data_IF_670965076955
#
_entry.id   IF_670965076955
#
_cell.length_a   1.000
_cell.length_b   1.000
_cell.length_c   1.000
_cell.angle_alpha   90.00
_cell.angle_beta   90.00
_cell.angle_gamma   90.00
#
_symmetry.space_group_name_H-M   'P 1'
#
loop_
_entity.id
_entity.type
_entity.pdbx_description
1 polymer ?
#
# COMPACT_ATOMS: atom_id res chain seq x y z
N UNK A 1 -17.22 12.25 -17.26
CA UNK A 1 -16.00 11.78 -16.53
C UNK A 1 -15.69 10.15 -17.06
N UNK A 2 -14.32 9.95 -17.50
CA UNK A 2 -14.25 8.38 -18.15
C UNK A 2 -13.74 7.51 -17.00
N UNK A 3 -14.34 6.57 -17.23
CA UNK A 3 -14.02 5.32 -17.24
C UNK A 3 -12.48 4.94 -17.34
N UNK A 4 -11.68 4.40 -16.53
CA UNK A 4 -9.94 3.96 -16.96
C UNK A 4 -10.69 2.87 -18.02
N UNK A 5 -9.89 3.15 -19.35
CA UNK A 5 -9.70 2.47 -20.77
C UNK A 5 -8.84 1.54 -20.60
N UNK A 6 -9.12 0.46 -20.26
CA UNK A 6 -8.61 -0.98 -20.32
C UNK A 6 -8.95 -2.04 -21.67
N UNK A 7 -7.82 -2.84 -22.29
CA UNK A 7 -6.40 -3.18 -21.43
C UNK A 7 -5.72 -1.43 -21.32
N UNK A 8 -4.90 -0.82 -20.84
CA UNK A 8 -3.68 0.08 -21.02
C UNK A 8 -2.46 -0.59 -20.81
N UNK A 9 -1.87 -0.34 -21.63
CA UNK A 9 -0.04 -0.37 -21.43
C UNK A 9 0.52 0.68 -20.60
N UNK A 10 0.32 1.59 -19.87
CA UNK A 10 0.93 2.58 -18.99
C UNK A 10 0.67 2.33 -17.56
N UNK A 11 1.97 2.42 -17.23
CA UNK A 11 2.19 1.93 -16.12
C UNK A 11 2.85 0.64 -16.18
N UNK A 12 3.10 0.21 -14.13
CA UNK A 12 3.67 -1.04 -14.23
C UNK A 12 3.06 -1.90 -12.91
N UNK A 13 3.27 -3.48 -13.15
CA UNK A 13 2.88 -4.50 -11.99
C UNK A 13 3.84 -4.68 -11.74
N UNK A 14 4.09 -5.62 -10.80
CA UNK A 14 4.97 -6.69 -10.01
C UNK A 14 6.72 -6.57 -10.80
N UNK A 15 6.22 -7.61 -12.17
CA UNK A 15 7.39 -7.64 -12.84
C UNK A 15 7.63 -6.31 -14.05
N UNK A 16 7.06 -5.44 -14.24
CA UNK A 16 7.68 -4.63 -14.82
C UNK A 16 8.80 -3.87 -14.64
N UNK A 17 9.13 -3.30 -15.88
CA UNK A 17 10.91 -1.69 -15.49
C UNK A 17 9.98 -0.49 -15.47
N UNK A 18 11.12 -0.12 -14.71
CA UNK A 18 10.78 1.17 -14.60
C UNK A 18 12.26 1.81 -15.52
N UNK A 19 11.89 2.97 -16.51
CA UNK A 19 12.71 3.81 -17.01
C UNK A 19 14.46 3.90 -16.50
N UNK A 20 14.18 4.21 -15.46
CA UNK A 20 15.53 4.54 -14.39
C UNK A 20 16.67 3.75 -14.64
N UNK A 21 17.34 3.68 -15.23
CA UNK A 21 18.80 2.91 -15.38
C UNK A 21 19.48 2.19 -14.12
N UNK A 22 18.88 2.89 -13.34
CA UNK A 22 19.82 3.04 -11.74
C UNK A 22 18.61 1.48 -10.85
N UNK A 23 17.55 1.11 -11.96
CA UNK A 23 16.40 -0.12 -11.27
C UNK A 23 17.34 -1.19 -11.50
N UNK A 24 17.86 -1.47 -12.00
CA UNK A 24 18.73 -2.69 -12.33
C UNK A 24 19.54 -3.21 -11.74
N UNK A 25 19.95 -2.20 -10.24
CA UNK A 25 20.47 -2.55 -8.55
C UNK A 25 19.46 -2.65 -7.76
N UNK A 26 18.58 -3.45 -8.10
CA UNK A 26 17.26 -3.55 -6.92
C UNK A 26 17.02 -4.78 -7.34
N UNK A 27 16.56 -6.11 -6.84
CA UNK A 27 15.77 -6.97 -6.78
C UNK A 27 14.89 -7.05 -6.19
N UNK A 28 13.51 -6.82 -6.06
CA UNK A 28 12.39 -6.54 -5.29
C UNK A 28 11.50 -8.14 -5.11
N UNK A 29 11.84 -8.48 -3.72
CA UNK A 29 11.19 -9.81 -2.73
C UNK A 29 9.95 -10.01 -3.15
N UNK A 30 9.85 -10.61 -2.85
CA UNK A 30 7.62 -11.06 -2.39
C UNK A 30 7.47 -11.42 -1.20
N UNK A 31 6.63 -11.14 -0.01
CA UNK A 31 6.48 -11.70 1.13
C UNK A 31 6.08 -13.20 1.05
N UNK A 32 5.78 -13.75 1.83
CA UNK A 32 5.61 -15.12 2.38
C UNK A 32 6.46 -16.20 1.05
N UNK A 33 7.67 -15.71 1.17
CA UNK A 33 8.21 -16.78 -0.34
C UNK A 33 7.72 -18.06 -0.93
N UNK A 34 8.28 -18.89 0.80
CA UNK A 34 7.76 -20.05 0.77
C UNK A 34 6.07 -20.46 0.01
N UNK A 35 5.17 -20.01 0.28
CA UNK A 35 3.99 -19.88 0.10
C UNK A 35 3.85 -19.47 -1.41
N UNK A 36 4.60 -18.45 -1.68
CA UNK A 36 4.42 -18.00 -3.22
C UNK A 36 4.82 -19.27 -4.16
N UNK A 37 6.37 -19.66 -3.64
CA UNK A 37 6.49 -20.62 -4.20
C UNK A 37 5.51 -22.15 -4.58
N UNK A 38 5.00 -22.38 -3.77
CA UNK A 38 4.18 -23.68 -3.52
C UNK A 38 2.95 -23.21 -4.26
N UNK A 39 2.27 -22.31 -4.15
CA UNK A 39 1.33 -21.49 -4.93
C UNK A 39 1.62 -21.87 -6.48
N UNK A 40 2.88 -21.00 -7.12
CA UNK A 40 2.96 -21.02 -8.49
C UNK A 40 3.10 -22.55 -9.13
N UNK A 41 3.77 -23.79 -7.78
CA UNK A 41 3.76 -24.82 -8.37
C UNK A 41 2.23 -25.39 -8.70
N UNK A 42 1.37 -24.93 -7.63
CA UNK A 42 0.14 -25.68 -7.77
C UNK A 42 -0.57 -25.15 -8.71
N UNK A 43 -0.43 -23.71 -9.77
CA UNK A 43 -0.81 -23.24 -10.72
C UNK A 43 -0.43 -23.65 -12.25
N UNK A 44 0.79 -23.97 -11.97
CA UNK A 44 1.81 -24.52 -13.48
C UNK A 44 1.25 -25.60 -14.64
N UNK A 45 1.01 -25.16 -15.36
CA UNK A 45 0.62 -25.68 -16.73
C UNK A 45 -0.74 -25.88 -16.28
N UNK A 46 -1.54 -25.29 -15.22
CA UNK A 46 -3.28 -25.06 -15.63
C UNK A 46 -3.82 -24.32 -16.43
N UNK A 47 -4.36 -25.02 -17.07
CA UNK A 47 -5.39 -24.34 -17.75
C UNK A 47 -7.09 -23.81 -17.82
N UNK A 48 -7.05 -24.14 -16.28
CA UNK A 48 -8.18 -24.20 -15.66
C UNK A 48 -8.14 -23.04 -14.66
N UNK A 49 -6.83 -22.78 -14.43
CA UNK A 49 -6.60 -21.45 -13.56
C UNK A 49 -7.29 -20.39 -13.29
N UNK A 50 -7.74 -19.67 -13.15
CA UNK A 50 -8.50 -17.79 -13.65
C UNK A 50 -7.67 -17.41 -12.37
N UNK A 51 -6.82 -16.59 -12.61
CA UNK A 51 -6.49 -15.45 -11.22
C UNK A 51 -7.34 -14.58 -10.84
N UNK A 52 -8.66 -14.20 -11.66
CA UNK A 52 -9.64 -13.58 -11.19
C UNK A 52 -10.04 -14.12 -9.78
N UNK A 53 -10.02 -15.65 -9.68
CA UNK A 53 -10.87 -16.16 -8.18
C UNK A 53 -9.95 -15.95 -7.40
N UNK A 54 -8.77 -15.64 -7.32
CA UNK A 54 -7.87 -15.25 -6.41
C UNK A 54 -8.30 -13.83 -5.85
N UNK A 55 -8.42 -12.75 -6.61
CA UNK A 55 -8.73 -11.81 -6.66
C UNK A 55 -9.94 -11.63 -5.97
N UNK A 56 -10.87 -12.42 -6.43
CA UNK A 56 -12.24 -12.57 -5.82
C UNK A 56 -11.67 -12.49 -4.25
N UNK A 57 -11.35 -14.02 -3.93
CA UNK A 57 -10.82 -14.19 -2.49
C UNK A 57 -10.32 -13.03 -1.65
N UNK A 58 -9.19 -12.39 -2.34
CA UNK A 58 -8.47 -11.45 -1.44
C UNK A 58 -9.13 -10.07 -1.22
N UNK A 59 -10.49 -9.58 -2.38
CA UNK A 59 -11.40 -8.92 -2.36
C UNK A 59 -12.30 -9.28 -1.00
N UNK A 60 -12.68 -10.36 -0.71
CA UNK A 60 -13.57 -10.84 0.15
C UNK A 60 -12.90 -10.72 1.40
N UNK A 61 -11.49 -10.91 1.67
CA UNK A 61 -11.05 -10.99 3.04
C UNK A 61 -10.68 -9.10 3.19
N UNK A 62 -10.16 -8.59 2.01
CA UNK A 62 -10.26 -6.99 2.23
C UNK A 62 -11.77 -6.24 3.09
N UNK A 63 -12.46 -7.02 2.30
CA UNK A 63 -14.18 -6.26 2.51
C UNK A 63 -14.16 -6.92 4.12
N UNK A 64 -14.01 -8.24 4.63
CA UNK A 64 -14.36 -8.46 6.12
C UNK A 64 -13.32 -7.87 7.06
N UNK A 65 -11.85 -7.39 6.83
CA UNK A 65 -10.73 -6.64 7.76
C UNK A 65 -12.10 -5.64 7.73
N UNK A 66 -12.34 -4.66 6.72
CA UNK A 66 -13.09 -3.18 6.75
C UNK A 66 -14.45 -3.04 7.86
N UNK A 67 -14.98 -4.52 7.21
CA UNK A 67 -16.41 -4.81 8.18
C UNK A 67 -16.46 -5.17 9.71
N UNK A 68 -15.50 -5.59 10.08
CA UNK A 68 -14.55 -5.77 11.73
C UNK A 68 -14.32 -4.80 12.05
N UNK A 69 -13.62 -4.01 11.26
CA UNK A 69 -12.98 -2.25 12.01
C UNK A 69 -14.46 -1.48 12.37
N UNK A 70 -15.11 -1.66 11.19
CA UNK A 70 -16.57 -0.84 11.17
C UNK A 70 -17.73 -1.25 12.43
N UNK A 71 -17.43 -2.93 12.67
CA UNK A 71 -18.61 -3.11 13.34
C UNK A 71 -18.00 -2.79 15.02
N UNK A 72 -16.52 -3.26 15.34
CA UNK A 72 -15.75 -3.23 16.59
C UNK A 72 -15.68 -1.24 16.89
N UNK A 73 -15.43 -0.55 15.85
CA UNK A 73 -16.06 1.14 16.15
C UNK A 73 -17.20 1.20 16.87
N UNK A 74 -18.56 0.61 16.10
CA UNK A 74 -19.29 0.89 16.51
C UNK A 74 -19.77 -0.18 17.93
N UNK A 75 -19.42 -1.11 18.26
CA UNK A 75 -19.30 -2.03 19.59
C UNK A 75 -18.83 -0.89 21.26
N UNK A 76 -17.59 -0.57 20.46
CA UNK A 76 -16.40 -0.29 21.51
C UNK A 76 -15.74 0.87 21.04
N UNK A 77 -16.18 1.66 19.95
CA UNK A 77 -15.31 3.25 19.67
C UNK A 77 -14.26 2.78 19.74
N UNK A 78 -13.17 3.98 20.63
CA UNK A 78 -12.34 4.15 20.39
C UNK A 78 -11.34 3.05 20.89
N UNK A 79 -11.60 2.44 21.78
CA UNK A 79 -10.61 1.22 22.04
C UNK A 79 -11.11 0.12 21.00
N UNK A 80 -11.96 -0.16 20.46
CA UNK A 80 -12.08 -1.22 19.40
C UNK A 80 -11.02 -0.98 18.42
N UNK A 81 -11.14 0.29 18.21
CA UNK A 81 -10.34 1.03 16.62
C UNK A 81 -9.59 0.70 17.01
N UNK A 82 -8.82 1.32 17.96
CA UNK A 82 -7.46 0.62 18.34
C UNK A 82 -7.28 -0.39 18.35
N UNK A 83 -7.48 -1.53 18.80
CA UNK A 83 -7.55 -3.07 18.94
C UNK A 83 -6.98 -3.60 17.59
N UNK A 84 -7.97 -3.14 16.32
CA UNK A 84 -8.55 -3.78 15.15
C UNK A 84 -6.91 -2.63 14.35
N UNK A 85 -6.64 -1.49 14.44
CA UNK A 85 -5.93 -0.99 13.65
C UNK A 85 -4.39 -1.70 14.32
N UNK A 86 -3.66 -1.99 15.35
CA UNK A 86 -2.76 -2.52 16.04
C UNK A 86 -2.47 -3.95 15.11
N UNK A 87 -3.56 -4.60 15.12
CA UNK A 87 -3.90 -6.20 13.95
C UNK A 87 -3.33 -5.72 12.52
N UNK A 88 -4.10 -4.94 12.37
CA UNK A 88 -3.69 -4.28 11.30
C UNK A 88 -2.48 -3.79 10.49
N UNK A 89 -1.62 -3.16 11.36
CA UNK A 89 -0.13 -2.78 11.53
C UNK A 89 0.60 -4.12 11.88
N UNK A 90 0.31 -4.57 12.24
CA UNK A 90 1.21 -5.80 12.53
C UNK A 90 1.08 -6.94 11.38
N UNK A 91 -0.16 -6.66 10.80
CA UNK A 91 -0.39 -7.39 9.50
C UNK A 91 0.60 -6.86 8.24
N UNK A 92 0.72 -5.60 8.11
CA UNK A 92 1.39 -4.55 7.28
C UNK A 92 2.87 -4.42 7.67
N UNK A 93 3.40 -4.82 8.61
CA UNK A 93 5.00 -4.58 9.44
C UNK A 93 5.26 -5.83 8.94
N UNK A 94 4.48 -7.38 9.24
CA UNK A 94 5.54 -8.38 8.33
C UNK A 94 5.56 -8.62 7.36
N UNK A 95 4.59 -8.17 6.63
CA UNK A 95 4.42 -8.53 5.03
C UNK A 95 5.63 -7.66 4.54
N UNK A 96 5.77 -6.23 5.29
CA UNK A 96 6.95 -5.76 4.77
C UNK A 96 8.14 -6.06 5.29
N UNK A 97 7.96 -6.40 6.35
CA UNK A 97 9.32 -6.95 6.51
C UNK A 97 10.04 -8.29 5.93
N UNK A 98 8.83 -8.86 5.77
CA UNK A 98 9.57 -10.09 4.69
C UNK A 98 9.84 -9.56 3.16
N UNK A 99 9.09 -8.75 2.61
CA UNK A 99 9.48 -8.14 1.62
C UNK A 99 10.86 -7.71 1.56
N UNK A 100 11.47 -7.04 2.18
CA UNK A 100 12.48 -6.45 2.79
C UNK A 100 13.69 -6.83 2.71
N UNK A 101 13.64 -8.43 4.13
CA UNK A 101 14.37 -9.30 3.95
C UNK A 101 14.35 -10.42 2.29
N UNK A 102 13.69 -10.50 1.40
CA UNK A 102 13.75 -11.22 0.30
C UNK A 102 13.94 -10.04 -1.03
N UNK A 103 14.58 -9.16 -0.68
CA UNK A 103 14.66 -8.00 -1.39
C UNK A 103 16.21 -7.80 -1.59
N UNK A 104 16.98 -7.60 -2.66
CA UNK A 104 18.46 -7.07 -2.80
C UNK A 104 18.41 -5.63 -3.59
N UNK A 105 18.43 -4.28 -2.07
CA UNK A 105 18.83 -2.75 -2.63
C UNK A 105 20.28 -2.65 -2.23
N UNK A 106 20.89 -1.99 -3.77
CA UNK A 106 21.98 -1.88 -3.35
C UNK A 106 22.34 -0.68 -2.43
N UNK A 107 23.29 0.07 -2.04
CA UNK A 107 23.92 0.74 -1.28
C UNK A 107 24.60 1.79 -2.04
N UNK A 108 24.75 1.66 -3.66
CA UNK A 108 24.99 2.74 -4.69
C UNK A 108 24.01 4.00 -4.72
N UNK A 109 22.70 3.46 -4.70
CA UNK A 109 21.28 4.05 -5.11
C UNK A 109 21.49 5.61 -4.44
N UNK A 110 20.74 6.70 -4.52
CA UNK A 110 20.54 7.53 -4.30
C UNK A 110 19.19 7.61 -2.62
N UNK A 111 19.37 7.71 -1.79
CA UNK A 111 18.19 7.49 -0.97
C UNK A 111 17.08 7.28 -1.26
N UNK A 112 16.74 8.73 -2.10
CA UNK A 112 15.55 8.91 -2.74
C UNK A 112 15.10 7.79 -3.98
N UNK A 113 16.29 7.07 -4.47
CA UNK A 113 16.17 5.82 -5.02
C UNK A 113 15.33 4.84 -4.56
N UNK A 114 16.24 4.24 -3.76
CA UNK A 114 16.05 3.53 -2.74
C UNK A 114 14.56 3.31 -2.37
N UNK A 115 14.39 4.67 -1.52
CA UNK A 115 12.51 5.09 -1.34
C UNK A 115 11.73 4.77 -2.27
N UNK A 116 11.44 5.26 -3.56
CA UNK A 116 11.02 5.13 -4.60
C UNK A 116 10.70 3.85 -5.04
N UNK A 117 11.89 3.13 -5.27
CA UNK A 117 12.21 1.46 -5.63
C UNK A 117 11.42 0.47 -4.83
N UNK A 118 11.27 0.59 -3.65
CA UNK A 118 10.98 -0.21 -2.33
C UNK A 118 9.19 0.12 -2.49
N UNK A 119 8.96 1.72 -2.56
CA UNK A 119 7.67 2.05 -2.95
C UNK A 119 7.23 1.44 -3.78
N UNK A 120 7.41 1.32 -4.91
CA UNK A 120 7.19 0.78 -6.06
C UNK A 120 7.12 -0.68 -5.97
N UNK A 121 7.57 -1.70 -5.07
CA UNK A 121 7.40 -3.03 -4.55
C UNK A 121 6.21 -3.03 -3.87
N UNK A 122 6.05 -1.89 -2.95
CA UNK A 122 4.77 -1.91 -2.02
C UNK A 122 3.43 -1.54 -2.69
N UNK A 123 3.55 -0.78 -4.05
CA UNK A 123 2.36 -1.09 -4.63
C UNK A 123 1.79 -1.83 -5.66
N UNK A 124 2.91 -2.36 -6.35
CA UNK A 124 2.64 -3.48 -7.22
C UNK A 124 3.01 -4.86 -6.89
N UNK A 125 3.30 -5.08 -5.32
CA UNK A 125 3.50 -6.43 -4.64
C UNK A 125 2.36 -6.94 -3.99
N UNK A 126 2.65 -5.75 -2.84
CA UNK A 126 1.25 -5.75 -1.85
C UNK A 126 0.65 -5.21 -1.83
N UNK A 127 0.13 -4.21 -2.71
CA UNK A 127 -1.31 -3.67 -3.04
C UNK A 127 -1.80 -3.95 -4.18
N UNK A 128 -0.41 -5.21 -5.02
CA UNK A 128 -1.24 -5.75 -6.29
C UNK A 128 -1.64 -4.30 -7.48
N UNK A 129 -1.28 -3.20 -7.44
CA UNK A 129 -1.57 -2.41 -8.05
C UNK A 129 -1.06 -1.66 -9.11
N UNK A 130 -1.83 -0.99 -10.42
CA UNK A 130 -0.91 -0.96 -11.40
C UNK A 130 -0.19 1.02 -11.29
N UNK A 131 0.96 0.89 -10.71
CA UNK A 131 1.75 2.02 -10.02
C UNK A 131 1.93 2.64 -11.44
N UNK A 132 2.36 4.11 -12.30
CA UNK A 132 3.17 4.77 -12.89
C UNK A 132 4.18 5.80 -11.97
N UNK A 133 5.64 5.49 -11.44
CA UNK A 133 6.28 5.95 -10.05
C UNK A 133 6.93 7.21 -11.09
N UNK A 134 7.97 8.36 -10.60
CA UNK A 134 8.64 9.11 -11.31
C UNK A 134 9.05 9.65 -9.94
N UNK A 135 10.22 9.77 -9.79
CA UNK A 135 11.29 10.54 -8.79
C UNK A 135 11.57 11.93 -9.81
N UNK A 136 11.24 13.26 -8.46
CA UNK A 136 10.80 14.56 -8.91
C UNK A 136 12.39 15.12 -8.54
N UNK A 137 13.20 14.67 -7.51
CA UNK A 137 14.17 15.41 -7.15
C UNK A 137 15.00 14.39 -6.30
N UNK A 138 16.04 14.87 -5.80
CA UNK A 138 16.85 14.43 -4.88
C UNK A 138 16.09 14.15 -3.08
N UNK A 139 15.12 14.90 -3.04
CA UNK A 139 14.48 14.82 -1.24
C UNK A 139 12.75 14.56 -1.57
N UNK A 140 12.66 13.81 -2.83
CA UNK A 140 10.95 13.53 -3.45
C UNK A 140 10.78 12.80 -4.68
N UNK A 141 9.93 11.98 -4.05
CA UNK A 141 9.14 11.04 -5.54
C UNK A 141 7.74 11.25 -5.91
N UNK A 142 7.13 10.95 -6.37
CA UNK A 142 5.32 10.59 -6.90
C UNK A 142 5.40 9.33 -7.94
N UNK A 143 4.27 8.82 -7.00
CA UNK A 143 4.11 7.98 -7.93
C UNK A 143 2.09 8.51 -8.20
N UNK A 144 1.56 7.58 -9.43
CA UNK A 144 0.26 7.70 -9.44
C UNK A 144 -0.39 6.35 -9.54
N UNK A 145 -1.24 5.69 -8.33
CA UNK A 145 -2.21 4.76 -9.00
C UNK A 145 -3.34 4.57 -9.89
N UNK A 146 -2.94 4.09 -11.05
CA UNK A 146 -3.56 4.14 -11.85
C UNK A 146 -4.99 3.27 -12.22
N UNK A 147 -4.54 1.89 -11.19
CA UNK A 147 -5.50 0.77 -10.90
C UNK A 147 -5.14 0.49 -9.27
N UNK A 148 -6.42 0.07 -8.98
CA UNK A 148 -5.92 -0.44 -7.19
C UNK A 148 -7.54 -1.79 -7.29
N UNK A 149 -7.00 -2.87 -6.52
CA UNK A 149 -8.09 -3.67 -6.04
C UNK A 149 -9.30 -3.32 -5.96
N UNK A 150 -9.03 -2.01 -4.64
CA UNK A 150 -10.43 -1.92 -3.80
C UNK A 150 -11.21 -0.34 -4.62
N UNK A 151 -10.56 -0.31 -6.03
CA UNK A 151 -11.29 0.60 -6.20
C UNK A 151 -12.98 0.95 -6.60
N UNK A 152 -12.90 -0.67 -7.08
CA UNK A 152 -14.65 -0.39 -7.50
C UNK A 152 -15.89 -1.03 -6.27
N UNK A 153 -14.63 -1.21 -5.29
CA UNK A 153 -15.87 -2.22 -4.15
C UNK A 153 -15.81 -1.05 -2.86
N UNK A 154 -14.50 -0.01 -2.34
CA UNK A 154 -14.56 0.62 -1.12
C UNK A 154 -14.76 2.39 -2.02
N UNK A 155 -15.56 3.02 -0.62
CA UNK A 155 -15.89 4.58 -0.83
C UNK A 155 -14.41 4.94 -0.53
N UNK A 156 -14.17 6.33 -1.13
CA UNK A 156 -12.98 7.19 -0.30
C UNK A 156 -12.69 7.08 1.14
N UNK A 157 -13.94 6.57 1.75
CA UNK A 157 -13.27 6.79 3.20
C UNK A 157 -13.50 5.50 3.76
N UNK A 158 -13.49 4.32 3.03
CA UNK A 158 -12.67 3.10 3.55
C UNK A 158 -11.34 2.90 2.99
N UNK A 159 -10.78 3.16 2.28
CA UNK A 159 -9.57 3.80 1.75
C UNK A 159 -8.84 3.88 3.06
N UNK A 160 -9.14 4.62 4.17
CA UNK A 160 -8.70 4.54 5.23
C UNK A 160 -7.82 3.49 5.79
N UNK A 161 -8.25 2.12 6.08
CA UNK A 161 -8.06 1.29 6.57
C UNK A 161 -6.62 0.98 5.96
N UNK A 162 -6.51 1.26 4.70
CA UNK A 162 -5.30 0.88 3.79
C UNK A 162 -3.71 1.89 4.82
N UNK A 163 -4.50 3.16 5.22
CA UNK A 163 -3.77 3.89 5.90
C UNK A 163 -2.80 2.77 7.32
N UNK A 164 -3.78 2.19 7.65
CA UNK A 164 -3.02 1.07 8.95
C UNK A 164 -2.12 -0.08 8.61
N UNK A 165 -2.50 -0.61 7.52
CA UNK A 165 -1.35 -1.23 6.73
C UNK A 165 -0.37 -0.47 6.63
N UNK A 166 -0.22 0.44 6.06
CA UNK A 166 1.06 1.34 5.69
C UNK A 166 1.82 1.97 7.02
N UNK A 167 1.07 2.32 8.26
CA UNK A 167 1.46 2.32 9.38
C UNK A 167 2.90 1.45 9.59
N UNK A 168 2.13 0.04 9.80
CA UNK A 168 3.21 -1.25 9.97
C UNK A 168 4.08 -1.10 8.78
N UNK A 169 3.86 -0.86 7.45
CA UNK A 169 4.70 -0.91 6.68
C UNK A 169 5.96 0.29 6.73
N UNK A 170 5.46 1.21 6.99
CA UNK A 170 6.38 2.59 7.55
C UNK A 170 7.56 1.63 8.80
N UNK A 171 7.06 1.60 9.58
CA UNK A 171 7.60 0.53 10.80
C UNK A 171 8.23 -0.36 10.31
N UNK A 172 8.08 -1.02 9.08
CA UNK A 172 8.92 -2.38 9.17
C UNK A 172 10.27 -1.60 7.75
N UNK A 173 9.91 -0.24 7.33
CA UNK A 173 11.05 0.70 6.34
C UNK A 173 11.86 0.86 7.25
N UNK A 174 11.53 1.86 8.31
CA UNK A 174 12.49 2.17 8.95
C UNK A 174 13.15 1.38 9.82
N UNK A 175 12.77 0.18 10.15
CA UNK A 175 13.26 -0.55 11.02
C UNK A 175 14.70 -1.59 9.79
N UNK A 176 14.35 -1.04 8.60
CA UNK A 176 15.60 -1.41 8.07
C UNK A 176 16.42 -0.23 7.71
N UNK A 177 16.63 1.03 7.97
CA UNK A 177 17.01 2.35 7.63
C UNK A 177 16.43 3.16 6.44
N UNK A 178 15.30 2.92 6.18
CA UNK A 178 14.19 3.65 4.92
C UNK A 178 13.02 4.36 5.34
N UNK A 179 12.98 4.52 6.90
CA UNK A 179 12.00 5.29 7.54
C UNK A 179 11.92 6.85 7.62
N UNK A 180 13.38 7.52 6.47
CA UNK A 180 13.47 9.12 6.59
C UNK A 180 12.09 9.59 5.46
N UNK A 181 11.18 9.04 5.14
CA UNK A 181 10.44 9.98 4.45
C UNK A 181 8.85 9.94 4.79
N UNK A 182 8.14 10.51 4.36
CA UNK A 182 6.39 10.71 4.67
C UNK A 182 6.01 10.68 3.14
N UNK A 183 4.45 9.86 3.03
CA UNK A 183 3.46 10.37 2.02
C UNK A 183 2.07 10.67 2.15
N UNK A 184 2.22 11.83 1.60
CA UNK A 184 0.92 12.28 1.03
C UNK A 184 0.07 12.38 -0.05
N UNK A 185 -1.37 11.51 0.23
CA UNK A 185 -2.24 11.76 -0.77
C UNK A 185 -3.05 13.14 -1.14
N UNK A 186 -2.81 13.22 -2.44
CA UNK A 186 -3.75 14.35 -3.18
C UNK A 186 -4.68 13.63 -3.97
N UNK A 187 -5.25 12.94 -4.61
CA UNK A 187 -6.37 12.59 -5.15
C UNK A 187 -6.80 11.04 -5.27
N UNK A 188 -8.19 10.69 -5.34
CA UNK A 188 -8.22 9.20 -4.84
C UNK A 188 -9.59 9.20 -6.05
N UNK A 189 -9.08 7.53 -6.32
CA UNK A 189 -10.10 7.08 -7.77
C UNK A 189 -11.30 7.01 -6.80
N UNK A 190 -11.47 6.71 -6.18
CA UNK A 190 -13.40 6.70 -5.38
C UNK A 190 -13.79 8.07 -4.96
N UNK A 191 -13.13 8.64 -4.75
CA UNK A 191 -13.22 10.11 -4.85
C UNK A 191 -13.81 10.93 -6.34
N UNK A 192 -13.86 10.20 -7.59
CA UNK A 192 -13.67 10.66 -8.73
C UNK A 192 -12.61 11.03 -9.50
N UNK A 193 -11.53 10.92 -9.23
CA UNK A 193 -10.24 11.02 -10.03
C UNK A 193 -9.99 9.98 -10.98
N UNK A 194 -9.07 10.37 -11.30
CA UNK A 194 -8.92 9.31 -12.94
C UNK A 194 -7.58 8.54 -12.02
N UNK A 195 -6.78 8.42 -11.25
CA UNK A 195 -5.90 7.98 -10.62
C UNK A 195 -5.57 8.70 -9.22
N UNK A 196 -5.07 7.92 -8.34
CA UNK A 196 -4.80 8.35 -7.00
C UNK A 196 -3.23 8.91 -7.33
N UNK A 197 -3.13 9.97 -6.97
CA UNK A 197 -2.32 10.86 -6.86
C UNK A 197 -1.29 11.15 -5.20
N UNK A 198 0.02 10.13 -5.20
CA UNK A 198 0.70 10.38 -4.34
C UNK A 198 2.07 11.22 -3.74
N UNK A 199 2.46 12.10 -3.25
CA UNK A 199 3.50 12.73 -3.33
C UNK A 199 4.58 12.19 -1.70
N UNK A 200 5.58 11.56 -1.72
CA UNK A 200 6.71 10.99 -0.88
C UNK A 200 8.00 12.35 -0.92
N UNK A 201 7.92 12.55 0.23
CA UNK A 201 8.94 13.57 0.65
C UNK A 201 9.91 13.08 2.00
N UNK A 202 11.04 13.58 1.86
CA UNK A 202 12.18 12.93 2.54
C UNK A 202 11.77 14.19 3.47
N UNK A 203 11.90 13.46 5.21
CA UNK A 203 11.65 13.97 6.48
C UNK A 203 12.68 14.67 6.79
N UNK A 204 12.92 16.12 6.96
CA UNK A 204 13.41 17.21 7.06
C UNK A 204 14.10 17.08 8.78
N UNK A 205 13.12 16.29 9.49
CA UNK A 205 13.89 16.36 11.05
C UNK A 205 13.02 14.67 11.74
N UNK A 206 14.25 14.41 11.93
CA UNK A 206 13.65 12.54 12.92
C UNK A 206 12.80 12.85 13.93
N UNK A 207 12.49 13.91 14.61
CA UNK A 207 11.90 13.99 15.81
C UNK A 207 10.74 13.48 15.79
N UNK A 208 10.18 12.61 16.33
CA UNK A 208 9.10 11.88 16.08
C UNK A 208 7.98 10.67 15.08
N UNK A 209 7.03 10.95 15.49
CA UNK A 209 6.59 9.64 14.62
C UNK A 209 5.73 10.31 12.92
N UNK A 210 6.07 9.40 12.03
CA UNK A 210 5.91 9.70 11.18
C UNK A 210 4.33 10.79 10.66
N UNK A 211 4.29 11.25 9.93
CA UNK A 211 3.40 12.38 9.93
C UNK A 211 2.12 11.33 9.49
N UNK A 212 2.35 9.88 8.50
CA UNK A 212 1.14 9.43 8.46
C UNK A 212 0.32 9.09 9.35
N UNK A 213 1.06 8.90 10.78
CA UNK A 213 0.27 8.25 11.95
C UNK A 213 -0.75 9.42 12.46
N UNK A 214 -0.42 10.43 12.20
CA UNK A 214 -0.91 11.87 12.68
C UNK A 214 -2.65 12.08 11.43
N UNK A 215 -2.25 11.71 10.35
CA UNK A 215 -3.26 11.62 9.91
C UNK A 215 -4.56 10.29 9.54
N UNK A 216 -4.24 9.16 9.94
CA UNK A 216 -4.80 8.51 10.37
C UNK A 216 -5.15 8.54 11.42
N UNK A 217 -4.96 9.26 12.71
CA UNK A 217 -5.67 9.72 13.88
C UNK A 217 -7.08 10.32 13.57
N UNK A 218 -6.83 11.52 12.71
CA UNK A 218 -7.52 12.71 12.06
C UNK A 218 -8.59 11.50 11.27
N UNK A 219 -8.82 10.56 11.09
CA UNK A 219 -9.96 9.73 9.43
C UNK A 219 -10.38 8.87 10.99
N UNK A 220 -9.73 8.91 11.91
CA UNK A 220 -10.20 7.38 13.00
C UNK A 220 -11.27 8.45 13.61
N UNK A 221 -10.43 9.61 14.19
CA UNK A 221 -11.34 10.33 14.64
C UNK A 221 -13.16 10.98 14.02
N UNK A 222 -12.59 11.02 13.20
CA UNK A 222 -14.03 11.37 11.98
C UNK A 222 -14.59 9.93 11.72
N UNK A 223 -13.95 9.18 12.11
CA UNK A 223 -15.12 7.39 11.75
C UNK A 223 -15.93 7.88 13.37
N UNK A 224 -15.16 7.89 14.32
CA UNK A 224 -15.93 8.00 15.59
C UNK A 224 -16.95 9.09 15.49
N UNK A 225 -16.61 10.20 15.35
CA UNK A 225 -17.57 11.30 15.07
C UNK A 225 -18.92 11.52 14.48
N UNK A 226 -18.70 10.49 13.21
CA UNK A 226 -19.90 10.46 12.29
C UNK A 226 -20.88 9.27 12.72
N UNK A 227 -20.48 8.55 13.80
CA UNK A 227 -21.20 7.20 14.18
C UNK A 227 -21.96 8.69 15.81
N UNK A 228 -21.35 9.41 16.52
CA UNK A 228 -22.04 10.29 17.37
C UNK A 228 -23.10 11.31 16.37
N UNK A 229 -23.13 10.67 15.12
CA UNK A 229 -24.50 11.84 14.70
C UNK A 229 -25.28 10.64 13.80
N UNK A 230 -25.05 9.68 14.68
CA UNK A 230 -26.34 8.51 13.67
C UNK A 230 -26.42 7.55 14.70
N UNK A 231 -26.29 7.85 15.68
CA UNK A 231 -26.91 7.35 16.74
C UNK A 231 -28.02 8.31 17.85
#
# INVERSE_FOLDING_TARGET
MGKPSYPTREGLWAKGKRDEKSYKKVRLGMPYAEAVSQFRQAILGRDDFDPAALFVWGTMQATAVLNILKAVERAFGKEGQETVRKAINEAGYEAMHELLDNSEVSEELDEMERVSYLITALNTILYASLERPKITSPDSCEFDILWCPHQDRYTAFDCRVQRYFVEGMLDALSDHGYGDFTARVETLIPKGAEFCHFVVEKLKDHAGKNPWHKYSDELGERALKKREKQG
#
